data_IF_310530406672
#
_entry.id   IF_310530406672
#
_cell.length_a   1.000
_cell.length_b   1.000
_cell.length_c   1.000
_cell.angle_alpha   90.00
_cell.angle_beta   90.00
_cell.angle_gamma   90.00
#
_symmetry.space_group_name_H-M   'P 1'
#
loop_
_entity.id
_entity.type
_entity.pdbx_description
1 polymer ?
#
# COMPACT_ATOMS: atom_id res chain seq x y z
N UNK A 1 3.38 25.96 15.15
CA UNK A 1 3.92 24.75 15.36
C UNK A 1 3.59 24.41 14.06
N UNK A 2 5.25 23.95 13.94
CA UNK A 2 5.34 22.85 12.34
C UNK A 2 4.77 21.87 12.29
N UNK A 3 3.92 21.86 11.00
CA UNK A 3 2.98 21.16 10.72
C UNK A 3 3.90 19.85 10.26
N UNK A 4 3.36 18.68 11.27
CA UNK A 4 4.16 17.29 10.85
C UNK A 4 3.83 16.73 9.66
N UNK A 5 4.71 16.74 8.70
CA UNK A 5 4.36 16.26 7.97
C UNK A 5 4.65 14.50 7.36
N UNK A 6 5.33 14.02 8.11
CA UNK A 6 5.97 12.51 7.97
C UNK A 6 5.49 11.96 9.90
N UNK A 7 5.16 10.96 9.42
CA UNK A 7 4.90 9.98 11.17
C UNK A 7 5.27 8.76 10.68
N UNK A 8 5.93 8.02 12.10
CA UNK A 8 6.14 6.74 11.84
C UNK A 8 5.67 5.95 13.03
N UNK A 9 4.92 5.50 13.08
CA UNK A 9 4.22 4.48 14.16
C UNK A 9 4.97 3.10 13.68
N UNK A 10 5.32 2.19 15.21
CA UNK A 10 5.46 0.40 15.35
C UNK A 10 4.56 0.29 15.23
N UNK A 11 4.04 -1.43 14.27
CA UNK A 11 2.76 -1.83 14.43
C UNK A 11 3.20 -3.34 15.50
N UNK A 12 4.27 -3.86 14.94
CA UNK A 12 4.33 -5.55 15.41
C UNK A 12 5.72 -5.82 14.84
N UNK A 13 6.33 -6.24 15.96
CA UNK A 13 7.65 -6.95 15.89
C UNK A 13 8.53 -5.77 14.93
N UNK A 14 9.30 -6.28 13.90
CA UNK A 14 9.77 -5.46 13.00
C UNK A 14 9.41 -4.56 12.06
N UNK A 15 7.78 -4.12 12.21
CA UNK A 15 6.99 -3.68 11.03
C UNK A 15 6.27 -2.18 11.53
N UNK A 16 6.75 -1.00 10.52
CA UNK A 16 6.46 -0.28 11.20
C UNK A 16 5.20 0.60 10.04
N UNK A 17 4.17 1.72 10.29
CA UNK A 17 3.50 2.22 9.18
C UNK A 17 4.02 3.50 9.49
N UNK A 18 4.46 4.06 8.38
CA UNK A 18 4.53 5.82 7.73
C UNK A 18 3.57 6.29 6.83
N UNK A 19 2.89 7.53 8.09
CA UNK A 19 2.05 8.28 7.35
C UNK A 19 2.39 9.89 6.45
N UNK A 20 2.36 10.01 5.65
CA UNK A 20 2.47 11.24 5.11
C UNK A 20 1.50 11.88 4.55
N UNK A 21 1.11 13.16 3.92
CA UNK A 21 -0.43 14.04 3.88
C UNK A 21 -0.07 14.39 2.45
N UNK A 22 -0.93 14.11 1.51
CA UNK A 22 -1.22 15.27 0.69
C UNK A 22 -2.67 16.05 0.41
N UNK A 23 -2.84 17.08 -0.47
CA UNK A 23 -4.10 17.68 -0.14
C UNK A 23 -4.58 17.29 -1.68
N UNK A 24 -6.06 17.21 -1.30
CA UNK A 24 -7.23 16.75 -1.98
C UNK A 24 -8.22 17.68 -2.30
N UNK A 25 -8.90 18.68 -2.95
CA UNK A 25 -9.76 19.03 -2.57
C UNK A 25 -10.13 20.05 -1.54
N UNK A 26 -9.09 20.49 -1.40
CA UNK A 26 -8.83 21.68 -0.37
C UNK A 26 -8.51 20.51 1.24
N UNK A 27 -8.61 19.40 1.15
CA UNK A 27 -8.96 18.36 2.59
C UNK A 27 -7.28 17.74 2.48
N UNK A 28 -7.11 17.67 3.74
CA UNK A 28 -5.85 17.16 3.73
C UNK A 28 -5.89 15.92 4.39
N UNK A 29 -5.52 14.61 3.49
CA UNK A 29 -5.90 12.96 3.41
C UNK A 29 -4.34 12.62 3.77
N UNK A 30 -4.69 11.86 4.79
CA UNK A 30 -3.26 10.47 5.32
C UNK A 30 -3.01 9.85 4.00
N UNK A 31 -1.70 9.25 3.52
CA UNK A 31 -1.43 8.77 2.75
C UNK A 31 -0.45 7.17 3.43
N UNK A 32 -1.23 6.44 4.17
CA UNK A 32 -0.11 5.01 4.62
C UNK A 32 0.46 4.26 3.63
N UNK A 33 1.88 4.23 4.49
CA UNK A 33 2.26 2.94 3.66
C UNK A 33 3.23 1.97 5.17
N UNK A 34 3.54 1.14 4.58
CA UNK A 34 4.41 -0.07 5.59
C UNK A 34 5.87 0.18 5.24
N UNK A 35 6.63 -0.46 6.15
CA UNK A 35 7.85 -1.11 6.07
C UNK A 35 8.06 -2.10 6.92
N UNK A 36 9.23 -2.90 6.65
CA UNK A 36 9.79 -3.66 7.54
C UNK A 36 11.29 -3.64 7.76
N UNK A 37 11.75 -3.96 8.91
CA UNK A 37 13.69 -3.88 8.94
C UNK A 37 13.56 -5.46 8.86
N UNK A 38 14.61 -5.51 8.19
CA UNK A 38 15.17 -7.14 7.97
C UNK A 38 16.70 -7.12 8.39
N UNK A 39 17.54 -8.27 8.65
CA UNK A 39 18.82 -8.08 9.22
C UNK A 39 19.80 -7.57 7.99
N UNK A 40 19.36 -7.66 6.82
CA UNK A 40 20.10 -7.02 5.67
C UNK A 40 19.85 -5.62 5.24
N UNK A 41 19.01 -4.99 5.52
CA UNK A 41 18.21 -3.98 4.95
C UNK A 41 16.72 -3.75 5.52
N UNK A 42 16.07 -2.89 4.84
CA UNK A 42 14.15 -2.44 4.79
C UNK A 42 14.16 -2.42 3.76
N UNK A 43 12.54 -3.29 3.81
CA UNK A 43 11.58 -3.58 2.83
C UNK A 43 10.01 -2.81 2.95
N UNK A 44 10.34 -1.38 1.86
CA UNK A 44 9.31 -0.30 1.72
C UNK A 44 7.90 -1.00 1.29
N UNK A 45 6.76 -0.85 1.20
CA UNK A 45 5.88 -1.09 0.71
C UNK A 45 4.89 0.36 0.27
N UNK A 46 4.66 0.85 -0.90
CA UNK A 46 4.27 1.56 -1.33
C UNK A 46 5.14 3.20 -1.15
N UNK A 47 5.51 3.90 -1.80
CA UNK A 47 6.18 5.19 -1.42
C UNK A 47 5.39 6.34 -1.28
N UNK A 48 5.53 7.23 -0.54
CA UNK A 48 4.95 8.81 -0.07
C UNK A 48 4.16 9.47 -1.09
N UNK A 49 3.01 10.06 -1.13
CA UNK A 49 2.49 10.80 -1.54
C UNK A 49 2.95 11.85 -1.72
N UNK A 50 3.15 12.54 -0.62
CA UNK A 50 4.25 13.98 -0.66
C UNK A 50 5.52 13.63 -1.11
N UNK A 51 5.53 14.22 -2.30
CA UNK A 51 7.22 14.11 -3.17
C UNK A 51 8.41 14.33 -1.91
N UNK A 52 7.76 15.64 -1.60
CA UNK A 52 8.84 16.08 -0.17
C UNK A 52 9.24 15.42 0.54
N UNK A 53 8.65 14.48 0.95
CA UNK A 53 9.02 13.32 1.83
C UNK A 53 9.57 11.79 1.69
N UNK A 54 9.76 11.87 0.56
CA UNK A 54 10.93 10.52 -0.23
C UNK A 54 12.20 10.63 0.85
N UNK A 55 13.09 11.33 0.80
CA UNK A 55 14.21 11.40 1.23
C UNK A 55 14.17 11.58 2.71
N UNK A 56 13.57 12.45 3.61
CA UNK A 56 12.86 12.34 5.14
C UNK A 56 12.44 11.21 5.52
N UNK A 57 11.85 10.06 5.01
CA UNK A 57 11.41 8.48 5.52
C UNK A 57 12.51 7.63 5.19
N UNK A 58 13.73 7.95 4.20
CA UNK A 58 14.82 7.17 4.03
C UNK A 58 15.66 7.32 5.42
N UNK A 59 15.95 8.79 5.76
CA UNK A 59 17.46 9.36 6.60
C UNK A 59 16.06 9.07 8.05
N UNK A 60 14.52 9.25 7.88
CA UNK A 60 14.31 8.60 9.22
C UNK A 60 14.24 7.37 9.77
N UNK A 61 14.07 6.34 8.97
CA UNK A 61 14.53 4.73 8.89
C UNK A 61 16.37 4.22 9.01
N UNK A 62 16.92 5.13 8.33
CA UNK A 62 18.09 4.80 9.10
C UNK A 62 18.82 5.34 9.97
N UNK A 63 18.28 6.59 10.79
CA UNK A 63 18.26 7.03 12.05
C UNK A 63 17.90 6.16 12.95
N UNK A 64 16.33 5.59 12.88
CA UNK A 64 15.67 4.69 13.63
C UNK A 64 16.12 3.56 13.72
N UNK A 65 16.73 3.05 12.89
CA UNK A 65 17.28 1.58 12.84
C UNK A 65 18.86 0.98 12.68
N UNK A 66 19.13 2.28 12.18
CA UNK A 66 20.42 1.97 11.60
C UNK A 66 20.57 1.10 10.12
N UNK A 67 19.94 0.94 9.12
CA UNK A 67 19.66 0.54 8.37
C UNK A 67 19.15 0.95 7.38
N UNK A 68 19.44 0.21 5.81
CA UNK A 68 19.22 1.23 4.22
C UNK A 68 18.08 0.77 4.00
N UNK A 69 17.22 1.35 3.01
CA UNK A 69 15.87 0.97 2.43
C UNK A 69 16.50 -0.33 1.36
N UNK A 70 16.12 -1.32 0.94
CA UNK A 70 17.10 -2.14 0.19
C UNK A 70 15.68 -2.37 -0.95
N UNK A 71 14.99 -2.33 -1.20
CA UNK A 71 14.03 -2.89 -1.61
C UNK A 71 12.30 -2.47 -1.70
N UNK A 72 11.84 -1.91 -2.26
CA UNK A 72 10.47 -1.05 -2.40
C UNK A 72 9.53 -1.52 -3.18
N UNK A 73 7.99 -2.04 -2.76
CA UNK A 73 7.02 -2.72 -3.99
C UNK A 73 6.15 -1.26 -4.20
N UNK A 74 5.36 -1.38 -5.44
CA UNK A 74 4.05 -0.25 -5.02
C UNK A 74 2.92 -1.44 -5.91
N UNK A 75 1.78 -1.23 -4.85
CA UNK A 75 0.87 -1.75 -4.68
C UNK A 75 -0.55 -1.65 -6.19
N UNK A 76 -0.02 -0.69 -6.72
CA UNK A 76 -1.12 -0.31 -7.83
C UNK A 76 -0.40 1.35 -8.84
N UNK A 77 -1.23 1.30 -9.67
CA UNK A 77 -0.49 2.61 -10.64
C UNK A 77 -0.43 4.13 -10.24
N UNK A 78 -1.56 4.53 -9.32
CA UNK A 78 -1.32 5.71 -8.58
C UNK A 78 -0.41 6.33 -8.64
N UNK A 79 -0.68 7.83 -8.15
CA UNK A 79 0.61 8.38 -7.77
C UNK A 79 1.50 8.37 -6.27
N UNK A 80 -0.02 8.40 -5.55
CA UNK A 80 0.02 7.80 -4.33
C UNK A 80 0.87 6.98 -3.68
N UNK A 81 1.31 6.04 -4.57
CA UNK A 81 1.73 3.98 -4.46
C UNK A 81 2.88 4.43 -5.16
N UNK A 82 3.17 5.47 -6.23
CA UNK A 82 4.15 4.92 -7.64
C UNK A 82 5.27 6.36 -7.70
N UNK A 83 4.72 7.38 -6.98
CA UNK A 83 5.62 8.66 -7.40
C UNK A 83 6.98 8.80 -7.23
N UNK A 84 7.50 7.92 -5.70
CA UNK A 84 9.06 7.78 -5.81
C UNK A 84 9.58 6.80 -6.05
N UNK A 85 9.39 5.64 -6.97
CA UNK A 85 9.99 4.53 -7.52
C UNK A 85 11.20 4.95 -8.42
N UNK A 86 10.92 6.10 -9.14
CA UNK A 86 12.38 6.64 -10.06
C UNK A 86 13.41 7.57 -8.81
N UNK A 87 12.74 7.89 -8.05
CA UNK A 87 13.67 8.43 -6.77
C UNK A 87 14.57 7.55 -6.15
N UNK A 88 13.59 6.64 -5.56
CA UNK A 88 14.36 5.66 -5.03
C UNK A 88 15.46 4.51 -5.73
N UNK A 89 15.26 4.05 -7.05
CA UNK A 89 16.14 4.07 -8.17
C UNK A 89 17.20 4.94 -8.02
N UNK A 90 17.27 5.76 -8.04
CA UNK A 90 18.66 7.06 -8.06
C UNK A 90 19.66 6.82 -6.76
N UNK A 91 18.68 6.06 -5.92
CA UNK A 91 19.26 5.89 -4.58
C UNK A 91 19.69 4.35 -4.42
N UNK A 92 19.55 3.72 -5.21
CA UNK A 92 20.20 2.35 -5.54
C UNK A 92 19.54 1.38 -4.71
N UNK A 93 18.19 1.42 -4.43
CA UNK A 93 17.30 0.90 -3.79
C UNK A 93 15.95 0.40 -4.90
N UNK A 94 16.22 -1.05 -5.15
CA UNK A 94 15.64 -1.97 -5.65
C UNK A 94 13.77 -1.65 -5.64
N UNK A 95 13.17 -0.98 -7.12
CA UNK A 95 11.80 -0.81 -6.89
C UNK A 95 11.23 -1.94 -7.98
N UNK A 96 9.54 -2.41 -7.41
CA UNK A 96 8.68 -3.48 -7.49
C UNK A 96 7.47 -2.80 -8.03
N UNK A 97 6.74 -3.32 -9.31
CA UNK A 97 5.47 -3.79 -9.40
C UNK A 97 5.23 -4.58 -10.38
N UNK A 98 3.85 -4.94 -9.74
CA UNK A 98 3.49 -6.51 -11.50
C UNK A 98 3.40 -5.39 -12.68
N UNK A 99 3.22 -6.53 -13.92
CA UNK A 99 3.53 -6.29 -15.33
C UNK A 99 2.29 -5.45 -15.14
N UNK A 100 1.11 -5.58 -15.15
CA UNK A 100 0.09 -4.73 -15.03
C UNK A 100 0.27 -2.86 -14.53
N UNK A 101 0.89 -3.48 -13.02
CA UNK A 101 0.63 -1.90 -12.90
C UNK A 101 1.85 -0.94 -13.53
N UNK A 102 2.78 -1.70 -14.17
CA UNK A 102 3.86 -1.06 -15.21
C UNK A 102 3.55 -0.62 -16.49
N UNK A 103 2.45 -1.66 -17.30
CA UNK A 103 1.52 -1.18 -18.19
C UNK A 103 0.92 0.38 -18.05
N UNK A 104 -0.06 -0.03 -16.75
CA UNK A 104 -1.11 1.04 -16.42
C UNK A 104 -0.09 2.78 -16.82
N UNK A 105 1.12 2.26 -15.64
CA UNK A 105 1.92 3.51 -15.45
C UNK A 105 2.51 4.09 -16.45
N UNK A 106 2.86 3.21 -17.65
CA UNK A 106 3.37 4.07 -18.46
C UNK A 106 2.19 4.12 -19.61
N UNK A 107 0.74 4.02 -19.27
CA UNK A 107 0.22 4.82 -20.11
C UNK A 107 -0.40 5.57 -19.86
N UNK A 108 -0.27 5.82 -18.32
CA UNK A 108 -0.89 7.27 -17.47
C UNK A 108 0.67 8.05 -17.03
N UNK A 109 1.36 7.97 -17.80
CA UNK A 109 2.66 9.00 -17.79
C UNK A 109 3.07 9.12 -16.02
N UNK A 110 2.93 7.85 -15.62
CA UNK A 110 3.21 7.63 -13.72
C UNK A 110 4.44 7.10 -13.88
N UNK A 111 5.12 7.44 -12.40
CA UNK A 111 6.36 6.42 -12.22
C UNK A 111 6.84 5.09 -12.21
N UNK A 112 7.67 4.18 -12.79
CA UNK A 112 7.50 3.13 -13.21
C UNK A 112 9.28 2.21 -12.26
N UNK A 113 8.84 1.34 -11.80
CA UNK A 113 10.16 0.85 -10.56
C UNK A 113 10.72 -0.24 -12.34
N UNK A 114 11.79 -0.28 -11.50
CA UNK A 114 13.02 -0.67 -12.18
C UNK A 114 12.41 -2.67 -12.86
N UNK A 115 12.07 -3.27 -11.85
CA UNK A 115 11.99 -4.88 -11.75
C UNK A 115 10.25 -5.29 -11.92
N UNK A 116 10.23 -6.15 -12.69
CA UNK A 116 8.61 -6.71 -12.28
C UNK A 116 8.53 -7.89 -11.36
N UNK A 117 7.21 -7.93 -11.25
CA UNK A 117 7.03 -9.51 -10.62
C UNK A 117 5.57 -9.95 -10.88
N UNK A 118 5.56 -11.12 -10.72
CA UNK A 118 4.14 -11.77 -10.93
C UNK A 118 3.23 -11.46 -9.96
N UNK A 119 1.50 -10.79 -10.18
CA UNK A 119 0.78 -10.99 -9.15
C UNK A 119 1.01 -11.55 -7.80
N UNK A 120 0.88 -13.12 -7.89
CA UNK A 120 1.26 -13.72 -6.97
C UNK A 120 2.18 -14.73 -6.84
N UNK A 121 3.32 -12.77 -5.52
CA UNK A 121 4.73 -13.54 -5.61
C UNK A 121 5.01 -13.96 -4.34
N UNK A 122 5.60 -14.86 -3.48
CA UNK A 122 5.95 -14.73 -2.37
C UNK A 122 7.59 -14.30 -2.10
N UNK A 123 8.08 -13.27 -1.52
CA UNK A 123 9.04 -13.05 -1.21
C UNK A 123 9.84 -13.60 0.09
N UNK A 124 10.86 -14.07 0.02
CA UNK A 124 11.42 -14.52 1.54
C UNK A 124 13.17 -14.19 1.57
N UNK A 125 13.05 -12.59 2.43
CA UNK A 125 14.03 -11.93 2.68
C UNK A 125 14.10 -12.21 4.04
N UNK A 126 15.79 -12.72 4.37
CA UNK A 126 16.22 -13.36 5.65
C UNK A 126 15.16 -13.92 6.21
N UNK A 127 14.95 -13.37 7.58
CA UNK A 127 13.77 -14.02 8.36
C UNK A 127 12.50 -13.72 8.21
N UNK A 128 12.10 -12.71 6.56
CA UNK A 128 11.40 -12.36 6.30
C UNK A 128 10.50 -13.16 5.36
N UNK A 129 9.17 -13.51 5.67
CA UNK A 129 8.55 -13.67 4.44
C UNK A 129 7.03 -13.24 4.13
N UNK A 130 6.70 -12.57 3.11
CA UNK A 130 5.62 -12.14 2.70
C UNK A 130 4.98 -12.27 1.18
N UNK A 131 3.37 -12.00 0.63
CA UNK A 131 3.32 -12.45 -0.48
C UNK A 131 2.63 -11.22 -0.80
N UNK A 132 2.79 -10.98 -2.21
CA UNK A 132 1.50 -10.29 -2.61
C UNK A 132 0.52 -11.21 -3.49
N UNK A 133 -0.70 -10.57 -3.39
CA UNK A 133 -1.67 -11.05 -3.81
C UNK A 133 -2.55 -10.17 -4.42
N UNK A 134 -3.29 -10.65 -5.85
CA UNK A 134 -4.33 -9.93 -7.01
C UNK A 134 -5.62 -10.65 -6.28
N UNK A 135 -6.39 -10.22 -5.61
CA UNK A 135 -7.58 -10.41 -5.85
C UNK A 135 -8.65 -10.28 -7.07
N UNK A 136 -8.17 -9.57 -7.85
CA UNK A 136 -9.15 -8.80 -8.91
C UNK A 136 -9.14 -7.26 -9.16
N UNK A 137 -9.72 -7.23 -10.14
CA UNK A 137 -10.23 -5.73 -10.40
C UNK A 137 -10.97 -4.57 -9.06
N UNK A 138 -10.62 -3.77 -8.46
CA UNK A 138 -11.41 -2.56 -7.49
C UNK A 138 -10.95 -1.30 -7.26
N UNK A 139 -10.53 -0.99 -6.75
CA UNK A 139 -9.73 0.45 -6.55
C UNK A 139 -8.99 0.96 -7.75
N UNK A 140 -8.28 0.01 -8.28
CA UNK A 140 -7.64 -0.03 -9.89
C UNK A 140 -8.44 -1.24 -10.57
N UNK A 141 -7.28 -1.01 -11.50
CA UNK A 141 -7.47 -3.03 -12.04
C UNK A 141 -6.17 -3.61 -12.21
N UNK A 142 -5.39 -2.91 -11.34
CA UNK A 142 -4.19 -3.86 -11.01
C UNK A 142 -3.84 -3.96 -9.61
N UNK A 143 -4.63 -3.45 -8.63
CA UNK A 143 -4.52 -3.15 -7.05
C UNK A 143 -3.90 -4.86 -6.69
N UNK A 144 -3.15 -4.65 -5.99
CA UNK A 144 -2.70 -5.71 -4.93
C UNK A 144 -2.49 -5.62 -3.53
N UNK A 145 -2.79 -6.75 -2.81
CA UNK A 145 -2.32 -6.58 -1.57
C UNK A 145 -1.07 -7.67 -0.85
N UNK A 146 -0.68 -7.16 0.12
CA UNK A 146 0.12 -7.56 0.42
C UNK A 146 0.21 -8.80 2.12
N UNK A 147 0.58 -9.94 1.77
CA UNK A 147 0.05 -10.55 3.48
C UNK A 147 1.33 -10.81 3.97
N UNK A 148 1.80 -10.89 4.98
CA UNK A 148 2.62 -10.97 6.22
C UNK A 148 2.39 -12.35 6.84
N UNK A 149 3.13 -13.21 6.60
CA UNK A 149 1.79 -14.50 7.45
C UNK A 149 2.34 -14.93 8.62
N UNK A 150 3.73 -14.40 9.25
CA UNK A 150 4.26 -14.36 10.83
C UNK A 150 3.07 -13.67 11.45
N UNK A 151 3.08 -12.39 10.99
CA UNK A 151 2.17 -11.05 12.20
C UNK A 151 0.80 -10.99 11.96
N UNK A 152 0.20 -12.13 10.82
CA UNK A 152 -0.67 -11.59 10.45
C UNK A 152 -1.37 -10.33 9.93
N UNK A 153 -0.43 -10.02 9.33
CA UNK A 153 -1.23 -8.34 8.56
C UNK A 153 -1.28 -8.43 7.38
N UNK A 154 -2.42 -8.35 6.95
CA UNK A 154 -2.61 -7.98 5.42
C UNK A 154 -2.54 -5.88 5.35
N UNK A 155 -1.70 -5.89 4.34
CA UNK A 155 -1.89 -4.33 4.20
C UNK A 155 -2.19 -4.89 2.82
N UNK A 156 -3.94 -4.06 2.64
CA UNK A 156 -4.66 -3.76 1.95
C UNK A 156 -4.53 -2.41 0.79
N UNK A 157 -3.90 -1.39 1.33
CA UNK A 157 -3.78 -0.19 0.51
C UNK A 157 -4.69 0.50 0.48
N UNK A 158 -5.23 0.87 -0.78
CA UNK A 158 -6.25 1.50 -1.54
C UNK A 158 -7.38 0.88 -1.54
N UNK A 159 -6.87 -0.26 -1.73
CA UNK A 159 -8.24 -1.66 -2.37
C UNK A 159 -9.57 -1.14 -0.98
N UNK A 160 -8.55 -1.55 0.43
CA UNK A 160 -9.73 -1.48 1.84
C UNK A 160 -9.45 -0.27 2.10
N UNK A 161 -11.06 0.07 2.22
CA UNK A 161 -11.04 1.49 3.08
C UNK A 161 -11.56 1.16 4.44
N UNK A 162 -11.07 2.67 5.47
CA UNK A 162 -10.97 2.50 6.73
C UNK A 162 -12.41 2.33 7.23
N UNK A 163 -12.66 1.65 8.59
CA UNK A 163 -13.75 1.46 8.75
C UNK A 163 -15.00 2.80 9.35
N UNK A 164 -14.20 4.13 9.01
CA UNK A 164 -14.88 4.94 9.32
C UNK A 164 -15.51 5.81 7.79
N UNK A 165 -15.19 5.01 6.78
CA UNK A 165 -14.84 5.32 5.38
C UNK A 165 -16.52 5.65 4.89
N UNK A 166 -17.26 6.31 4.69
CA UNK A 166 -18.61 7.12 3.99
C UNK A 166 -18.76 6.16 2.53
N UNK A 167 -17.60 5.97 1.62
CA UNK A 167 -17.40 5.79 0.26
C UNK A 167 -16.46 4.90 0.11
N UNK A 168 -16.24 4.11 -1.27
CA UNK A 168 -15.04 3.23 -1.73
C UNK A 168 -14.33 5.00 -2.09
N UNK A 169 -14.25 5.59 -1.93
CA UNK A 169 -13.86 6.99 -2.47
C UNK A 169 -13.39 7.22 -3.88
N UNK A 170 -12.40 7.90 -4.42
CA UNK A 170 -12.03 7.77 -6.12
C UNK A 170 -12.17 6.44 -6.98
N UNK A 171 -13.48 6.28 -7.77
CA UNK A 171 -13.27 4.69 -8.04
C UNK A 171 -13.32 5.25 -10.10
N UNK A 172 -12.69 6.45 -10.28
CA UNK A 172 -12.57 7.17 -11.50
C UNK A 172 -12.00 6.21 -12.37
N UNK A 173 -10.81 5.01 -12.33
CA UNK A 173 -10.31 4.26 -12.59
C UNK A 173 -10.20 2.29 -12.13
N UNK A 174 -11.45 2.72 -11.11
CA UNK A 174 -12.20 1.34 -10.64
C UNK A 174 -13.07 1.10 -11.45
N UNK A 175 -13.03 -0.42 -11.03
CA UNK A 175 -14.02 -1.61 -11.37
C UNK A 175 -15.18 -1.79 -10.57
N UNK A 176 -16.10 -1.27 -10.37
CA UNK A 176 -17.48 -0.87 -9.40
C UNK A 176 -18.14 -2.28 -9.15
N UNK A 177 -18.06 -2.89 -10.24
CA UNK A 177 -18.87 -4.52 -10.70
C UNK A 177 -17.89 -5.55 -10.09
N UNK A 178 -16.88 -5.53 -10.02
CA UNK A 178 -16.06 -6.26 -9.41
C UNK A 178 -15.10 -6.21 -8.24
N UNK A 179 -15.42 -4.99 -7.46
CA UNK A 179 -14.98 -4.41 -6.29
C UNK A 179 -15.37 -5.34 -5.49
N UNK A 180 -16.80 -5.78 -5.22
CA UNK A 180 -17.48 -6.49 -4.26
C UNK A 180 -17.04 -7.90 -4.12
N UNK A 181 -16.77 -8.55 -5.49
CA UNK A 181 -15.81 -9.94 -5.50
C UNK A 181 -14.57 -10.32 -4.96
N UNK A 182 -14.34 -8.96 -5.30
CA UNK A 182 -12.48 -8.72 -4.71
C UNK A 182 -12.28 -8.61 -3.71
N UNK A 183 -12.98 -7.67 -2.66
CA UNK A 183 -12.68 -7.84 -1.38
C UNK A 183 -12.99 -9.06 -0.62
N UNK A 184 -14.27 -10.01 -1.48
CA UNK A 184 -14.42 -11.15 -1.22
C UNK A 184 -13.81 -11.94 -1.56
N UNK A 185 -13.04 -12.04 -2.27
CA UNK A 185 -11.67 -12.83 -2.80
C UNK A 185 -10.23 -12.86 -1.46
N UNK A 186 -10.16 -11.17 -1.20
CA UNK A 186 -8.80 -11.05 -0.07
C UNK A 186 -9.64 -11.67 1.12
N UNK A 187 -10.88 -11.58 1.29
CA UNK A 187 -11.27 -12.25 3.04
C UNK A 187 -11.23 -13.88 3.15
N UNK A 188 -11.49 -14.46 1.68
CA UNK A 188 -11.30 -15.42 1.85
C UNK A 188 -10.02 -16.03 1.69
N UNK A 189 -9.17 -15.51 0.93
CA UNK A 189 -7.80 -16.21 1.13
C UNK A 189 -7.47 -15.58 2.72
N UNK A 190 -7.21 -14.47 3.15
CA UNK A 190 -6.50 -14.07 4.21
C UNK A 190 -7.72 -13.78 5.39
N UNK A 191 -8.38 -15.19 5.63
CA UNK A 191 -9.35 -14.60 7.21
C UNK A 191 -9.56 -14.27 8.16
N UNK A 192 -8.30 -14.27 9.37
CA UNK A 192 -8.29 -13.94 10.49
C UNK A 192 -6.70 -13.41 10.39
N UNK A 193 -6.83 -11.65 9.79
CA UNK A 193 -5.54 -11.22 9.75
C UNK A 193 -6.02 -10.59 11.29
N UNK A 194 -4.53 -10.37 11.54
CA UNK A 194 -4.18 -9.73 13.27
C UNK A 194 -4.06 -8.12 13.25
N UNK A 195 -4.05 -7.46 12.12
CA UNK A 195 -3.87 -6.50 11.11
C UNK A 195 -4.17 -6.40 9.86
N UNK A 196 -5.20 -4.96 9.71
CA UNK A 196 -5.38 -4.75 8.56
C UNK A 196 -4.73 -2.95 8.38
N UNK A 197 -4.17 -3.09 7.25
CA UNK A 197 -3.54 -1.50 6.95
C UNK A 197 -4.22 -0.82 5.55
N UNK A 198 -4.50 -0.38 6.02
CA UNK A 198 -5.27 1.28 4.83
C UNK A 198 -4.49 1.97 4.75
N UNK A 199 -4.96 2.56 3.14
CA UNK A 199 -3.80 3.83 2.83
C UNK A 199 -4.41 5.53 3.38
N UNK A 200 -5.99 5.60 3.01
CA UNK A 200 -6.34 7.02 2.97
C UNK A 200 -7.03 7.27 4.60
N UNK A 201 -7.07 6.37 5.42
CA UNK A 201 -7.59 6.61 6.92
C UNK A 201 -6.80 5.97 8.24
N UNK A 202 -7.54 6.07 9.42
CA UNK A 202 -6.90 5.43 10.38
C UNK A 202 -6.58 3.58 10.07
N UNK A 203 -5.68 3.45 10.20
CA UNK A 203 -4.94 1.80 10.01
C UNK A 203 -4.85 0.88 10.97
N UNK A 204 -5.50 1.20 12.00
CA UNK A 204 -5.29 0.71 13.29
C UNK A 204 -6.95 -0.36 13.48
N UNK A 205 -8.15 -0.17 12.58
CA UNK A 205 -9.16 -1.43 12.57
C UNK A 205 -9.39 -2.02 12.10
N UNK A 206 -9.48 -3.08 12.81
CA UNK A 206 -10.13 -4.87 11.61
C UNK A 206 -11.18 -5.04 11.46
N UNK A 207 -12.35 -4.20 11.37
CA UNK A 207 -13.04 -3.88 10.34
C UNK A 207 -13.40 -3.37 9.11
N UNK A 208 -12.41 -2.66 8.90
CA UNK A 208 -12.00 -2.13 7.05
C UNK A 208 -12.48 -3.02 6.66
N UNK A 209 -12.04 -3.82 6.41
CA UNK A 209 -12.08 -5.24 5.24
C UNK A 209 -13.77 -5.24 5.41
N UNK A 210 -14.29 -5.97 6.03
CA UNK A 210 -15.78 -6.52 6.46
C UNK A 210 -16.60 -4.96 5.76
N UNK A 211 -16.46 -3.43 6.13
CA UNK A 211 -16.77 -2.83 6.16
C UNK A 211 -16.89 -2.05 4.83
N UNK A 212 -15.70 -2.23 3.72
CA UNK A 212 -15.43 -2.26 2.40
C UNK A 212 -16.52 -3.57 1.99
N UNK A 213 -16.42 -4.23 2.02
CA UNK A 213 -17.17 -5.23 1.21
C UNK A 213 -18.86 -4.91 1.59
N UNK A 214 -19.02 -4.06 2.66
CA UNK A 214 -20.64 -3.70 2.69
C UNK A 214 -20.60 -2.83 1.83
N UNK A 215 -19.48 -1.84 1.67
CA UNK A 215 -19.94 -0.38 0.83
C UNK A 215 -19.99 -1.14 -0.16
N UNK A 216 -18.69 -1.95 -0.65
CA UNK A 216 -19.08 -1.97 -2.05
C UNK A 216 -20.40 -3.55 -2.91
N UNK A 217 -21.24 -3.74 -1.75
CA UNK A 217 -22.54 -4.27 -1.55
C UNK A 217 -23.95 -3.57 -2.10
N UNK A 218 -23.45 -2.15 -1.36
CA UNK A 218 -24.50 -1.32 -1.62
C UNK A 218 -24.09 -0.80 -2.94
N UNK A 219 -22.78 -0.05 -3.23
CA UNK A 219 -22.60 0.18 -4.65
C UNK A 219 -23.17 -0.96 -5.95
N UNK A 220 -22.76 -1.99 -5.79
CA UNK A 220 -23.14 -3.08 -6.34
C UNK A 220 -24.63 -3.43 -6.63
N UNK A 221 -25.84 -2.70 -5.79
CA UNK A 221 -27.07 -2.68 -6.02
C UNK A 221 -28.07 -1.42 -6.49
N UNK A 222 -27.15 -0.37 -6.75
CA UNK A 222 -27.46 0.88 -6.93
C UNK A 222 -27.04 0.46 -9.07
N UNK A 223 -26.42 0.14 -9.44
CA UNK A 223 -25.63 -0.20 -10.85
C UNK A 223 -25.52 -1.22 -11.39
#
# INVERSE_FOLDING_TARGET
>A
QKEEKLKIAHLSGDVYIYTTYSTYEENKIPANGMYRVTNTGVVLFDTPWDTTQFQPLLDSIKRKHNKDVTMCIATHWHSDRTEGLEYYKTKGIKTYTTLLTDELSKKHNKKRAEHLIKNDTLFNIDQFTFQTYYPGEGHTADNIVIWCEKEKILYGGCLIKGAEAENLGFLGDGNVKAYYSTLKNVQKKFPDPSYIIVSHSGWDNLNSLQHSIELAKKLKKKN
#
